data_IF_644209945985
#
_entry.id   IF_644209945985
#
_cell.length_a   1.000
_cell.length_b   1.000
_cell.length_c   1.000
_cell.angle_alpha   90.00
_cell.angle_beta   90.00
_cell.angle_gamma   90.00
#
_symmetry.space_group_name_H-M   'P 1'
#
loop_
_entity.id
_entity.type
_entity.pdbx_description
1 polymer ?
#
# COMPACT_ATOMS: atom_id res chain seq x y z
N UNK A 1 -35.79 -4.44 19.61
CA UNK A 1 -35.55 -4.18 18.39
C UNK A 1 -33.87 -3.57 17.91
N UNK A 2 -33.11 -3.46 18.86
CA UNK A 2 -31.46 -3.23 18.81
C UNK A 2 -30.56 -4.24 18.33
N UNK A 3 -31.45 -5.59 18.97
CA UNK A 3 -30.12 -6.64 18.61
C UNK A 3 -30.09 -7.40 17.82
N UNK A 4 -31.05 -7.65 16.94
CA UNK A 4 -31.36 -8.36 15.49
C UNK A 4 -30.43 -7.18 14.50
N UNK A 5 -30.23 -5.95 13.90
CA UNK A 5 -29.48 -5.30 13.44
C UNK A 5 -28.26 -5.40 13.78
N UNK A 6 -27.67 -5.10 14.75
CA UNK A 6 -26.57 -5.95 15.29
C UNK A 6 -25.98 -7.32 14.91
N UNK A 7 -27.25 -8.19 15.19
CA UNK A 7 -26.64 -9.82 14.84
C UNK A 7 -26.43 -9.62 13.41
N UNK A 8 -27.58 -9.68 12.49
CA UNK A 8 -27.31 -9.34 10.93
C UNK A 8 -26.28 -8.68 10.46
N UNK A 9 -25.70 -7.78 11.04
CA UNK A 9 -24.42 -6.79 10.61
C UNK A 9 -23.39 -8.15 10.79
N UNK A 10 -23.25 -8.89 11.53
CA UNK A 10 -22.08 -9.98 11.52
C UNK A 10 -22.37 -10.80 10.55
N UNK A 11 -23.19 -11.19 9.83
CA UNK A 11 -23.37 -11.71 8.43
C UNK A 11 -23.05 -10.70 6.98
N UNK A 12 -23.22 -9.48 6.89
CA UNK A 12 -22.41 -8.75 6.01
C UNK A 12 -20.82 -9.01 5.50
N UNK A 13 -21.62 -9.92 3.92
CA UNK A 13 -19.93 -9.86 3.07
C UNK A 13 -18.82 -8.43 3.01
N UNK A 14 -18.14 -9.28 4.14
CA UNK A 14 -16.47 -8.46 4.19
C UNK A 14 -16.17 -8.58 2.53
N UNK A 15 -15.36 -7.21 2.10
CA UNK A 15 -15.48 -6.75 0.74
C UNK A 15 -13.39 -6.57 0.93
N UNK A 16 -13.04 -8.01 0.44
CA UNK A 16 -11.48 -7.26 0.69
C UNK A 16 -10.65 -6.98 -0.88
N UNK A 17 -10.18 -6.17 -0.74
CA UNK A 17 -9.28 -6.01 -2.25
C UNK A 17 -7.51 -6.16 -2.18
N UNK A 18 -7.20 -6.89 -2.57
CA UNK A 18 -6.04 -7.55 -2.66
C UNK A 18 -5.25 -7.08 -3.85
N UNK A 19 -3.65 -6.53 -3.56
CA UNK A 19 -2.94 -6.30 -4.67
C UNK A 19 -1.35 -7.04 -4.08
N UNK A 20 -1.66 -7.58 -5.20
CA UNK A 20 0.09 -8.12 -5.75
C UNK A 20 1.02 -7.30 -5.84
N UNK A 21 2.48 -7.98 -5.71
CA UNK A 21 3.59 -7.41 -5.59
C UNK A 21 4.16 -7.69 -7.30
N UNK A 22 4.83 -6.61 -7.44
CA UNK A 22 5.43 -6.06 -8.83
C UNK A 22 5.74 -4.67 -9.12
N UNK A 23 6.54 -4.07 -8.07
CA UNK A 23 7.23 -2.91 -8.52
C UNK A 23 5.84 -1.95 -9.71
N UNK A 24 6.28 -1.27 -10.46
CA UNK A 24 5.77 -0.12 -11.30
C UNK A 24 4.48 -1.13 -11.93
N UNK A 25 4.11 -2.50 -12.37
CA UNK A 25 3.47 -3.47 -12.95
C UNK A 25 2.08 -2.71 -12.33
N UNK A 26 2.48 -2.91 -10.64
CA UNK A 26 0.80 -2.90 -9.92
C UNK A 26 0.04 -1.36 -10.61
N UNK A 27 0.89 -0.65 -11.62
CA UNK A 27 0.39 0.75 -11.78
C UNK A 27 -1.40 0.17 -12.92
N UNK A 28 -0.63 -1.14 -13.51
CA UNK A 28 -2.26 -1.57 -14.23
C UNK A 28 -3.54 -2.03 -13.52
N UNK A 29 -2.97 -2.15 -11.85
CA UNK A 29 -4.61 -2.52 -10.78
C UNK A 29 -4.60 -0.93 -11.03
N UNK A 30 -3.85 0.11 -10.85
CA UNK A 30 -4.66 1.42 -10.55
C UNK A 30 -5.74 1.66 -11.53
N UNK A 31 -5.11 1.65 -12.66
CA UNK A 31 -5.74 1.96 -13.39
C UNK A 31 -6.98 1.23 -14.04
N UNK A 32 -7.37 -0.28 -13.85
CA UNK A 32 -8.71 -0.69 -14.00
C UNK A 32 -9.07 0.09 -12.63
N UNK A 33 -8.98 -0.20 -11.06
CA UNK A 33 -9.79 0.48 -10.29
C UNK A 33 -10.08 2.12 -10.63
N UNK A 34 -9.56 2.91 -11.52
CA UNK A 34 -9.80 4.47 -12.24
C UNK A 34 -11.20 3.87 -12.82
N UNK A 35 -11.01 3.25 -13.57
CA UNK A 35 -12.15 2.74 -14.57
C UNK A 35 -13.32 2.30 -13.67
N UNK A 36 -13.24 1.78 -12.67
CA UNK A 36 -14.56 0.61 -11.89
C UNK A 36 -14.67 2.04 -11.22
N UNK A 37 -13.94 3.02 -10.78
CA UNK A 37 -14.31 4.09 -9.27
C UNK A 37 -15.73 5.10 -10.84
N UNK A 38 -15.01 5.29 -11.83
CA UNK A 38 -16.19 6.07 -12.98
C UNK A 38 -17.19 5.87 -13.56
N UNK A 39 -17.08 4.07 -13.43
CA UNK A 39 -18.23 3.15 -13.84
C UNK A 39 -19.57 3.54 -12.87
N UNK A 40 -18.56 2.95 -11.18
CA UNK A 40 -19.77 2.79 -10.19
C UNK A 40 -20.01 4.15 -9.42
N UNK A 41 -19.17 5.02 -9.88
CA UNK A 41 -19.52 6.30 -9.42
C UNK A 41 -19.28 6.66 -7.93
N UNK A 42 -17.95 5.29 -7.17
CA UNK A 42 -17.67 5.14 -5.85
C UNK A 42 -16.36 5.16 -6.00
N UNK A 43 -15.98 5.79 -4.79
CA UNK A 43 -14.17 5.52 -4.40
C UNK A 43 -13.98 3.65 -4.12
N UNK A 44 -12.87 3.84 -4.43
CA UNK A 44 -12.76 2.33 -4.21
C UNK A 44 -12.50 1.77 -2.52
N UNK A 45 -12.16 3.08 -2.15
CA UNK A 45 -11.60 3.26 -0.30
C UNK A 45 -13.27 3.16 0.56
N UNK A 46 -14.37 3.10 -0.15
CA UNK A 46 -15.67 2.93 0.26
C UNK A 46 -16.06 1.88 0.33
N UNK A 47 -16.02 1.06 -1.01
CA UNK A 47 -16.63 -0.21 -1.71
C UNK A 47 -15.80 -1.42 -1.13
N UNK A 48 -14.31 -1.29 -0.21
CA UNK A 48 -13.99 -2.65 0.28
C UNK A 48 -13.43 -1.90 1.87
N UNK A 49 -14.12 -3.18 2.53
CA UNK A 49 -13.62 -3.06 4.05
C UNK A 49 -12.17 -3.61 4.31
N UNK A 50 -11.41 -3.96 3.58
CA UNK A 50 -10.19 -4.03 4.07
C UNK A 50 -8.95 -4.33 3.38
N UNK A 51 -7.85 -4.23 3.10
CA UNK A 51 -6.99 -4.05 2.25
C UNK A 51 -5.72 -4.73 1.83
N UNK A 52 -5.55 -5.31 1.35
CA UNK A 52 -4.28 -6.41 1.39
C UNK A 52 -3.14 -5.99 0.03
N UNK A 53 -1.68 -5.94 0.52
CA UNK A 53 -0.61 -6.26 -0.33
C UNK A 53 0.26 -6.54 0.18
N UNK A 54 1.34 -6.73 -0.90
CA UNK A 54 2.63 -7.10 -0.56
C UNK A 54 3.95 -5.95 -1.64
N UNK A 55 4.33 -5.64 -0.81
CA UNK A 55 5.56 -4.94 -1.67
C UNK A 55 4.99 -3.58 -2.02
N UNK A 56 5.11 -3.24 -3.70
CA UNK A 56 4.47 -2.08 -4.64
C UNK A 56 2.77 -2.41 -3.88
N UNK A 57 2.42 -3.75 -4.26
CA UNK A 57 0.58 -3.86 -3.86
C UNK A 57 0.71 -3.03 -2.23
N UNK A 58 1.11 -3.27 -1.50
CA UNK A 58 1.33 -2.92 0.13
C UNK A 58 1.30 -1.53 0.00
N UNK A 59 2.19 -0.98 -0.27
CA UNK A 59 1.71 0.68 -0.99
C UNK A 59 0.65 1.27 -1.42
N UNK A 60 -0.31 0.26 -2.38
CA UNK A 60 -1.46 0.92 -2.88
C UNK A 60 -2.34 0.54 -2.14
N UNK A 61 -2.44 -0.29 -1.16
CA UNK A 61 -3.35 -0.99 -0.21
C UNK A 61 -3.31 0.08 0.82
N UNK A 62 -2.50 0.70 1.19
CA UNK A 62 -2.37 1.56 2.15
C UNK A 62 -2.77 2.89 1.75
N UNK A 63 -2.76 3.42 0.46
CA UNK A 63 -3.12 4.34 0.21
C UNK A 63 -4.33 4.22 -0.01
N UNK A 64 -5.10 3.56 0.02
CA UNK A 64 -6.35 3.20 0.06
C UNK A 64 -7.27 3.18 1.23
N UNK A 65 -6.64 2.76 2.28
CA UNK A 65 -6.45 2.22 3.76
C UNK A 65 -6.49 3.56 4.87
N UNK A 66 -5.79 4.04 4.25
CA UNK A 66 -5.37 5.12 5.32
C UNK A 66 -5.43 6.24 4.73
N UNK A 67 -5.55 6.69 3.18
CA UNK A 67 -5.11 8.10 2.83
C UNK A 67 -6.48 7.97 2.53
N UNK A 68 -7.29 7.53 2.08
CA UNK A 68 -9.24 7.33 1.35
C UNK A 68 -8.67 7.83 0.30
N UNK A 69 -7.79 7.22 -0.43
CA UNK A 69 -7.57 8.24 -1.91
C UNK A 69 -8.41 7.65 -2.97
N UNK A 70 -8.58 8.15 -4.07
CA UNK A 70 -8.97 7.90 -5.57
C UNK A 70 -8.18 7.06 -5.84
N UNK A 71 -8.51 5.84 -6.82
CA UNK A 71 -7.25 5.31 -7.74
C UNK A 71 -6.48 6.40 -8.65
N UNK A 72 -6.77 7.51 -9.21
CA UNK A 72 -6.23 8.13 -10.31
C UNK A 72 -5.31 9.19 -9.13
N UNK A 73 -5.63 9.68 -7.72
CA UNK A 73 -4.59 10.08 -6.79
C UNK A 73 -3.34 8.72 -6.36
N UNK A 74 -4.09 7.54 -6.76
CA UNK A 74 -3.12 6.63 -5.59
C UNK A 74 -1.84 6.56 -7.17
N UNK A 75 -2.45 6.43 -8.23
CA UNK A 75 -1.54 6.29 -9.41
C UNK A 75 -0.81 7.91 -9.46
N UNK A 76 -0.74 8.90 -9.53
CA UNK A 76 0.05 9.91 -9.41
C UNK A 76 1.11 9.69 -8.79
N UNK A 77 1.10 9.12 -7.58
CA UNK A 77 2.39 8.85 -6.69
C UNK A 77 3.52 8.03 -7.80
N UNK A 78 3.04 7.18 -8.49
CA UNK A 78 4.22 6.36 -9.45
C UNK A 78 4.68 7.01 -10.93
N UNK A 79 5.06 8.40 -10.19
CA UNK A 79 5.92 9.22 -11.17
C UNK A 79 7.26 8.88 -11.23
N UNK A 80 8.04 9.18 -12.03
CA UNK A 80 9.35 9.07 -12.07
C UNK A 80 10.19 10.07 -10.81
N UNK A 81 9.41 11.18 -10.53
CA UNK A 81 9.87 11.87 -9.41
C UNK A 81 10.04 11.18 -8.19
N UNK A 82 8.48 10.45 -7.78
CA UNK A 82 8.63 9.49 -6.52
C UNK A 82 9.80 8.31 -6.78
N UNK A 83 9.88 7.65 -8.20
CA UNK A 83 10.09 6.19 -7.90
C UNK A 83 12.17 6.79 -8.25
N UNK A 84 12.27 7.72 -8.50
CA UNK A 84 13.79 8.04 -8.24
C UNK A 84 14.31 8.33 -7.04
N UNK A 85 13.29 9.20 -6.35
CA UNK A 85 13.53 9.21 -4.78
C UNK A 85 13.17 7.48 -3.80
N UNK A 86 12.40 7.19 -4.37
CA UNK A 86 12.24 5.40 -4.17
C UNK A 86 13.41 4.67 -3.84
N UNK A 87 13.62 4.64 -5.25
CA UNK A 87 14.82 3.65 -5.62
C UNK A 87 15.88 3.96 -5.21
N UNK A 88 16.26 5.43 -5.22
CA UNK A 88 17.90 6.13 -4.91
C UNK A 88 18.70 4.98 -4.60
N UNK A 89 19.32 4.49 -5.08
CA UNK A 89 20.98 3.16 -4.85
C UNK A 89 21.82 4.06 -4.20
N UNK A 90 22.12 3.03 -2.80
CA UNK A 90 23.43 3.58 -2.34
C UNK A 90 24.66 3.55 -3.18
N UNK A 91 25.31 4.87 -3.02
CA UNK A 91 26.53 5.02 -3.89
C UNK A 91 27.58 4.09 -4.21
N UNK A 92 27.55 3.52 -3.10
CA UNK A 92 28.50 2.05 -2.79
C UNK A 92 28.31 1.05 -3.56
N UNK A 93 27.05 0.99 -4.17
CA UNK A 93 26.44 -0.53 -4.58
C UNK A 93 27.05 -0.43 -6.00
N UNK A 94 27.17 0.66 -7.05
CA UNK A 94 27.92 -0.22 -7.77
C UNK A 94 29.35 -0.64 -7.84
N UNK A 95 30.23 0.19 -7.12
CA UNK A 95 31.41 -0.49 -6.79
C UNK A 95 31.87 -1.71 -5.86
N UNK A 96 31.32 -1.90 -5.61
CA UNK A 96 31.18 -3.13 -4.04
C UNK A 96 29.87 -4.23 -4.18
N UNK A 97 29.78 -4.74 -5.32
CA UNK A 97 28.67 -5.85 -6.07
C UNK A 97 29.33 -7.16 -5.71
N UNK A 98 30.46 -7.01 -4.56
CA UNK A 98 31.10 -8.46 -4.33
C UNK A 98 31.22 -8.45 -2.85
N UNK A 99 30.78 -7.52 -2.21
CA UNK A 99 30.37 -7.55 -0.86
C UNK A 99 28.85 -6.77 -0.93
N UNK A 100 27.89 -7.49 -0.35
CA UNK A 100 26.54 -7.52 -0.02
C UNK A 100 26.61 -6.92 1.19
N UNK A 101 27.29 -6.16 2.00
CA UNK A 101 27.70 -5.71 2.91
C UNK A 101 26.53 -4.32 3.39
N UNK A 102 25.27 -4.00 2.86
CA UNK A 102 24.91 -2.53 2.79
C UNK A 102 23.26 -2.76 1.98
N UNK A 103 22.26 -2.40 2.29
CA UNK A 103 20.94 -2.32 1.80
C UNK A 103 20.97 -1.72 0.04
N UNK A 104 20.58 -2.01 -0.71
CA UNK A 104 20.76 -1.32 -1.63
C UNK A 104 20.01 -0.34 -2.60
N UNK A 105 18.96 0.14 -1.57
CA UNK A 105 18.02 1.49 -1.61
C UNK A 105 18.22 1.70 -0.38
N UNK A 106 18.48 3.45 -0.28
CA UNK A 106 18.13 4.44 0.76
C UNK A 106 17.16 4.76 1.48
N UNK A 107 17.32 4.21 2.64
CA UNK A 107 15.69 4.67 3.35
C UNK A 107 15.25 5.87 3.51
N UNK A 108 16.31 6.81 3.62
CA UNK A 108 15.55 8.09 3.83
C UNK A 108 14.59 9.01 2.73
N UNK A 109 15.12 8.28 1.27
CA UNK A 109 13.34 9.02 0.36
C UNK A 109 12.63 8.18 0.66
N UNK A 110 12.50 6.81 0.64
CA UNK A 110 11.45 6.08 0.91
C UNK A 110 10.32 7.14 2.12
N UNK A 111 11.09 7.38 3.38
CA UNK A 111 10.54 7.96 4.20
C UNK A 111 10.10 9.18 4.05
N UNK A 112 10.78 9.90 3.45
CA UNK A 112 10.65 10.70 3.28
C UNK A 112 8.77 10.96 2.37
N UNK A 113 8.92 10.56 1.21
CA UNK A 113 7.80 9.59 0.38
C UNK A 113 6.37 9.86 1.22
N UNK A 114 6.85 8.69 1.88
CA UNK A 114 5.66 8.28 3.20
C UNK A 114 5.34 8.88 4.08
N UNK A 115 6.14 9.86 4.74
CA UNK A 115 5.70 11.18 5.58
C UNK A 115 4.83 11.98 4.55
N UNK A 116 4.79 12.51 3.39
CA UNK A 116 4.97 13.33 2.44
C UNK A 116 3.23 12.62 1.88
N UNK A 117 2.65 11.88 1.73
CA UNK A 117 1.62 11.00 1.37
C UNK A 117 0.85 10.64 2.38
N UNK A 118 1.86 10.17 3.53
CA UNK A 118 0.74 9.58 4.77
C UNK A 118 0.87 10.76 6.11
N UNK A 119 1.89 11.69 5.98
CA UNK A 119 1.31 12.89 7.40
C UNK A 119 1.51 12.01 8.34
N UNK A 120 0.77 12.39 9.36
CA UNK A 120 0.68 12.04 10.66
C UNK A 120 -0.61 10.94 11.04
N UNK A 121 -0.75 10.17 9.85
CA UNK A 121 -1.64 8.86 9.84
C UNK A 121 -1.01 7.81 10.56
N UNK A 122 -1.64 7.11 11.16
CA UNK A 122 -0.91 5.89 12.09
C UNK A 122 -2.16 4.56 11.71
N UNK A 123 -1.68 3.85 12.09
CA UNK A 123 -2.34 2.89 11.54
C UNK A 123 -3.49 2.25 12.31
N UNK A 124 -3.09 3.12 13.18
CA UNK A 124 -4.49 3.15 14.31
C UNK A 124 -5.72 4.07 14.22
N UNK A 125 -5.37 5.02 13.13
CA UNK A 125 -6.68 5.83 13.15
C UNK A 125 -7.29 5.35 11.61
N UNK A 126 -6.61 4.36 10.95
CA UNK A 126 -7.60 4.15 9.82
C UNK A 126 -8.98 3.38 10.43
N UNK A 127 -9.94 3.53 9.08
CA UNK A 127 -11.25 3.52 9.04
C UNK A 127 -11.53 2.07 8.92
N UNK A 128 -10.62 1.81 8.34
CA UNK A 128 -10.49 0.70 7.05
C UNK A 128 -9.28 -0.54 7.82
N UNK A 129 -9.44 -1.68 7.54
CA UNK A 129 -8.39 -2.99 7.65
C UNK A 129 -7.29 -2.88 6.60
N UNK A 130 -6.25 -2.96 7.28
CA UNK A 130 -5.18 -3.09 6.43
C UNK A 130 -3.59 -4.36 6.62
N UNK A 131 -3.59 -4.91 6.06
CA UNK A 131 -2.80 -6.20 5.67
C UNK A 131 -1.56 -6.20 4.94
N UNK A 132 -0.34 -6.39 5.63
CA UNK A 132 1.00 -6.30 5.23
C UNK A 132 1.76 -7.28 5.10
N UNK A 133 2.15 -8.31 3.84
CA UNK A 133 3.62 -9.66 4.09
C UNK A 133 4.15 -8.90 4.16
N UNK A 134 4.79 -8.58 5.57
CA UNK A 134 6.46 -8.50 5.69
C UNK A 134 7.74 -9.67 5.89
N UNK A 135 8.82 -8.99 5.50
CA UNK A 135 9.54 -10.14 6.17
C UNK A 135 10.31 -9.67 7.55
N UNK A 136 10.62 -10.65 8.47
CA UNK A 136 11.87 -10.05 9.72
C UNK A 136 12.63 -10.37 9.47
N UNK A 137 13.48 -9.90 9.12
CA UNK A 137 15.15 -10.25 9.12
C UNK A 137 15.91 -10.38 10.34
N UNK A 138 15.76 -10.41 11.16
CA UNK A 138 16.24 -10.56 12.62
C UNK A 138 15.76 -12.09 12.68
N UNK A 139 14.99 -12.31 12.63
CA UNK A 139 14.00 -13.86 12.52
C UNK A 139 14.33 -15.00 11.63
N UNK A 140 14.70 -14.02 10.60
CA UNK A 140 14.32 -14.87 8.98
C UNK A 140 12.64 -15.10 8.95
N UNK A 141 11.49 -15.00 9.54
CA UNK A 141 10.34 -15.26 9.23
C UNK A 141 9.40 -14.19 8.59
N UNK A 142 8.52 -15.16 7.81
CA UNK A 142 7.47 -13.78 7.46
C UNK A 142 6.72 -13.41 8.16
N UNK A 143 6.16 -11.83 8.59
CA UNK A 143 5.44 -11.08 9.15
C UNK A 143 3.99 -10.84 8.70
N UNK A 144 2.91 -10.59 9.32
CA UNK A 144 1.97 -10.10 8.60
C UNK A 144 1.17 -8.69 9.75
N UNK A 145 1.54 -7.61 9.30
CA UNK A 145 1.52 -6.52 9.68
C UNK A 145 -0.08 -5.57 9.55
#
# INVERSE_FOLDING_TARGET
MKNIFSFLSRFSNKKILSFDGGGVRTIAALVFLKKLEAESGRKISDSFDMFVGTSAGAFNAACFAFGGFTADKVKSYWTDTYLKKIMKTSFFWDKASLIQARPRYENAGRLEVLKEIFCENTLQKSNKHFLSLCYYIENRTHVIL
#
